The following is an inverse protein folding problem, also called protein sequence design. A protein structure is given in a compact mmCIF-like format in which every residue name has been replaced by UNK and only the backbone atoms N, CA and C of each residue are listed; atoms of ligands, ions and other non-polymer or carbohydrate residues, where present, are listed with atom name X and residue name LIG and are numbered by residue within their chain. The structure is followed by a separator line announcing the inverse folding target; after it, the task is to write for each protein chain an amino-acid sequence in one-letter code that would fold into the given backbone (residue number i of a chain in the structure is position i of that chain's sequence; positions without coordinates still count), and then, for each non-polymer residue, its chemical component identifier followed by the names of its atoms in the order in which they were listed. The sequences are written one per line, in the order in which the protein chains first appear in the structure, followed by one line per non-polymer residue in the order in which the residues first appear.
data_IF_445238667015
#
_entry.id   IF_445238667015
#
_cell.length_a   1.000
_cell.length_b   1.000
_cell.length_c   1.000
_cell.angle_alpha   90.00
_cell.angle_beta   90.00
_cell.angle_gamma   90.00
#
_symmetry.space_group_name_H-M   'P 1'
#
loop_
_entity.id
_entity.type
_entity.pdbx_description
1 polymer ?
#
# COMPACT_ATOMS: atom_id res chain seq x y z
N UNK A 1 -32.16 -19.87 12.92
CA UNK A 1 -33.12 -19.13 12.00
C UNK A 1 -32.04 -18.59 11.25
N UNK A 2 -31.92 -18.66 9.87
CA UNK A 2 -30.89 -18.13 8.83
C UNK A 2 -31.19 -16.71 8.47
N UNK A 3 -29.56 -16.06 9.24
CA UNK A 3 -29.81 -14.58 8.85
C UNK A 3 -29.18 -14.39 7.28
N UNK A 4 -30.17 -13.17 7.11
CA UNK A 4 -30.28 -12.81 5.37
C UNK A 4 -29.05 -11.14 5.10
N UNK A 5 -28.68 -11.08 4.34
CA UNK A 5 -27.53 -10.20 4.02
C UNK A 5 -27.72 -9.78 2.68
N UNK A 6 -28.19 -8.29 2.10
CA UNK A 6 -28.63 -8.33 0.64
C UNK A 6 -27.25 -7.39 0.19
N UNK A 7 -25.72 -8.37 -0.25
CA UNK A 7 -24.87 -7.94 -1.06
C UNK A 7 -24.87 -8.05 -2.43
N UNK A 8 -25.65 -8.44 -3.05
CA UNK A 8 -25.25 -8.54 -4.82
C UNK A 8 -25.22 -7.59 -5.23
N UNK A 9 -24.38 -7.75 -5.94
CA UNK A 9 -24.37 -6.18 -7.23
C UNK A 9 -23.13 -5.53 -6.40
N UNK A 10 -22.60 -5.85 -4.85
CA UNK A 10 -21.71 -4.79 -4.15
C UNK A 10 -20.24 -5.53 -4.52
N UNK A 11 -19.44 -5.01 -4.56
CA UNK A 11 -18.01 -5.39 -5.03
C UNK A 11 -17.25 -6.03 -3.62
N UNK A 12 -17.09 -7.50 -3.64
CA UNK A 12 -16.60 -8.57 -2.79
C UNK A 12 -15.21 -7.95 -2.29
N UNK A 13 -14.80 -7.04 -1.66
CA UNK A 13 -13.38 -6.47 -1.54
C UNK A 13 -12.73 -7.76 -0.90
N UNK A 14 -13.50 -7.77 0.23
CA UNK A 14 -12.42 -9.26 1.11
C UNK A 14 -12.28 -10.80 0.06
N UNK A 15 -12.86 -11.27 -0.41
CA UNK A 15 -12.91 -12.50 -1.48
C UNK A 15 -11.81 -12.00 -2.83
N UNK A 16 -11.62 -11.13 -3.11
CA UNK A 16 -11.12 -11.03 -4.59
C UNK A 16 -9.95 -10.74 -3.97
N UNK A 17 -9.51 -9.68 -3.00
CA UNK A 17 -8.52 -8.94 -2.78
C UNK A 17 -7.63 -9.63 -1.84
N UNK A 18 -8.70 -9.23 -0.45
CA UNK A 18 -7.46 -10.43 1.00
C UNK A 18 -7.64 -11.94 0.84
N UNK A 19 -8.75 -13.12 0.18
CA UNK A 19 -8.28 -14.42 0.48
C UNK A 19 -7.54 -14.65 -0.71
N UNK A 20 -7.84 -14.06 -1.71
CA UNK A 20 -6.87 -14.55 -3.19
C UNK A 20 -5.29 -14.29 -2.98
N UNK A 21 -5.13 -12.76 -2.54
CA UNK A 21 -3.52 -12.51 -2.46
C UNK A 21 -3.21 -11.84 -1.19
N UNK A 22 -3.13 -12.42 0.07
CA UNK A 22 -3.01 -12.90 1.44
C UNK A 22 -1.90 -12.23 1.38
N UNK A 23 -0.93 -12.62 0.32
CA UNK A 23 1.30 -12.59 0.80
C UNK A 23 1.59 -11.14 -0.08
N UNK A 24 0.99 -10.67 -0.95
CA UNK A 24 0.89 -9.72 -1.60
C UNK A 24 0.41 -8.41 -0.79
N UNK A 25 -0.31 -8.75 -0.12
CA UNK A 25 -1.18 -7.57 0.93
C UNK A 25 -0.26 -7.89 1.88
N UNK A 26 0.42 -8.94 2.12
CA UNK A 26 0.75 -8.64 3.79
C UNK A 26 2.12 -7.88 3.29
N UNK A 27 2.80 -7.94 2.11
CA UNK A 27 4.32 -7.22 1.83
C UNK A 27 3.45 -5.59 1.45
N UNK A 28 2.63 -5.11 0.77
CA UNK A 28 1.88 -3.75 0.75
C UNK A 28 2.47 -3.37 2.41
N UNK A 29 1.64 -4.20 3.24
CA UNK A 29 1.13 -3.28 4.80
C UNK A 29 2.61 -2.91 4.97
N UNK A 30 3.56 -4.03 4.96
CA UNK A 30 4.57 -4.00 6.05
C UNK A 30 5.42 -2.97 5.06
N UNK A 31 5.17 -2.59 3.48
CA UNK A 31 5.67 -1.45 3.71
C UNK A 31 4.95 -0.34 3.73
N UNK A 32 3.68 -0.12 4.14
CA UNK A 32 3.23 1.00 4.92
C UNK A 32 3.81 1.18 5.94
N UNK A 33 3.87 0.16 6.94
CA UNK A 33 4.08 0.24 8.29
C UNK A 33 5.66 0.67 8.35
N UNK A 34 6.69 0.67 7.32
CA UNK A 34 7.99 1.05 7.29
C UNK A 34 7.73 2.35 6.72
N UNK A 35 7.24 3.04 6.19
CA UNK A 35 7.09 4.15 5.63
C UNK A 35 6.79 5.02 7.10
N UNK A 36 5.24 4.42 8.32
CA UNK A 36 4.84 4.91 9.34
C UNK A 36 5.68 4.96 10.06
N UNK A 37 7.02 3.97 10.45
CA UNK A 37 7.78 4.20 11.31
C UNK A 37 8.82 5.24 10.92
N UNK A 38 9.60 5.28 9.62
CA UNK A 38 10.29 6.39 9.13
C UNK A 38 9.62 7.48 9.58
N UNK A 39 8.33 7.82 9.46
CA UNK A 39 7.83 9.20 9.74
C UNK A 39 6.92 9.22 10.86
N UNK A 40 7.04 8.48 11.75
CA UNK A 40 6.47 8.57 12.67
C UNK A 40 5.76 10.41 13.67
N UNK A 41 6.81 10.94 13.40
CA UNK A 41 6.11 12.09 14.13
C UNK A 41 5.33 12.92 13.56
N UNK A 42 4.90 12.68 11.94
CA UNK A 42 4.51 13.31 11.37
C UNK A 42 3.12 12.33 10.66
N UNK A 43 3.37 11.10 11.36
CA UNK A 43 2.48 9.89 10.32
C UNK A 43 1.75 9.14 11.68
N UNK A 44 1.48 9.67 12.82
CA UNK A 44 0.69 9.13 13.98
C UNK A 44 -0.43 8.35 13.13
N UNK A 45 -1.21 9.47 12.30
CA UNK A 45 -2.78 8.61 12.67
C UNK A 45 -2.52 8.35 11.00
N UNK A 46 -1.24 7.49 10.24
CA UNK A 46 -1.58 6.77 9.13
C UNK A 46 -1.63 7.82 7.87
N UNK A 47 -1.88 9.37 8.68
CA UNK A 47 -2.43 10.32 7.15
C UNK A 47 -0.66 11.05 7.02
N UNK A 48 0.42 11.04 7.23
CA UNK A 48 1.34 11.77 6.66
C UNK A 48 0.92 11.76 4.96
N UNK A 49 0.57 10.65 3.97
CA UNK A 49 0.99 11.42 2.84
C UNK A 49 -0.35 11.95 2.32
N UNK A 50 -1.06 12.81 3.39
CA UNK A 50 -2.61 13.86 3.03
C UNK A 50 -1.64 15.36 3.46
N UNK A 51 -0.18 15.32 3.98
CA UNK A 51 0.23 15.88 4.02
C UNK A 51 1.24 16.65 3.23
N UNK A 52 1.65 15.59 2.11
CA UNK A 52 2.60 15.90 1.58
C UNK A 52 2.49 16.80 0.76
N UNK A 53 2.86 18.10 0.31
CA UNK A 53 2.92 18.81 -1.21
C UNK A 53 2.94 18.39 -2.49
N UNK A 54 2.14 18.55 -3.12
CA UNK A 54 1.90 17.58 -4.33
C UNK A 54 2.17 16.18 -4.10
N UNK A 55 1.12 15.87 -3.79
CA UNK A 55 1.80 14.34 -3.01
C UNK A 55 1.21 12.93 -3.99
N UNK A 56 0.18 13.18 -5.09
CA UNK A 56 0.21 12.60 -6.04
C UNK A 56 1.29 12.83 -6.93
N UNK A 57 2.06 13.55 -7.57
CA UNK A 57 3.28 13.69 -8.38
C UNK A 57 4.39 12.64 -7.61
N UNK A 58 4.63 12.99 -6.57
CA UNK A 58 5.49 12.26 -5.47
C UNK A 58 5.69 10.81 -5.25
N UNK A 59 4.34 10.87 -5.72
CA UNK A 59 4.21 8.87 -5.06
C UNK A 59 4.28 8.11 -6.16
N UNK A 60 3.88 8.80 -7.77
CA UNK A 60 3.80 8.88 -8.77
C UNK A 60 5.52 8.19 -9.45
N UNK A 61 6.37 9.47 -8.84
CA UNK A 61 7.90 9.62 -9.04
C UNK A 61 8.54 8.11 -8.08
N UNK A 62 8.06 8.23 -6.88
CA UNK A 62 8.29 6.80 -6.13
C UNK A 62 8.19 5.72 -6.54
N UNK A 63 7.05 5.62 -7.39
CA UNK A 63 6.48 4.44 -7.75
C UNK A 63 7.25 3.82 -8.61
N UNK A 64 7.68 4.40 -9.89
CA UNK A 64 8.28 4.87 -10.74
C UNK A 64 10.08 4.11 -10.25
N UNK A 65 10.79 5.17 -9.84
CA UNK A 65 11.76 4.79 -8.70
C UNK A 65 11.84 3.23 -8.39
N UNK A 66 10.65 2.81 -7.76
CA UNK A 66 10.65 1.04 -7.05
C UNK A 66 11.19 0.38 -8.31
N UNK A 67 10.22 0.69 -9.12
CA UNK A 67 9.90 -0.28 -10.46
C UNK A 67 11.06 -0.36 -11.13
N UNK A 68 12.21 0.63 -11.01
CA UNK A 68 13.19 0.63 -12.07
C UNK A 68 14.15 -0.09 -10.92
N UNK A 69 13.93 -0.41 -9.31
CA UNK A 69 14.89 -0.74 -8.68
C UNK A 69 15.60 0.42 -8.23
N UNK A 70 15.68 1.78 -9.01
CA UNK A 70 16.49 2.81 -8.92
C UNK A 70 16.67 3.53 -7.35
N UNK A 71 16.15 2.35 -5.77
CA UNK A 71 16.52 2.79 -5.22
C UNK A 71 18.14 2.55 -4.29
N UNK A 72 18.59 3.25 -3.09
CA UNK A 72 20.19 3.03 -3.00
C UNK A 72 19.80 1.86 -1.58
N UNK A 73 18.64 1.61 -0.89
CA UNK A 73 18.50 0.74 -0.01
C UNK A 73 18.74 -0.55 0.02
N UNK A 74 19.37 -1.00 -0.87
CA UNK A 74 19.26 -3.21 -1.09
C UNK A 74 18.45 -3.41 -0.86
N UNK A 75 17.03 -2.62 -1.19
CA UNK A 75 15.79 -3.69 -1.22
C UNK A 75 15.59 -4.70 -1.87
N UNK A 76 15.31 -6.19 -1.60
CA UNK A 76 14.90 -7.18 -2.36
C UNK A 76 13.65 -6.84 -3.27
N UNK A 77 14.04 -7.47 -4.77
CA UNK A 77 12.88 -6.81 -5.89
C UNK A 77 11.35 -6.82 -5.23
N UNK A 78 10.70 -7.80 -4.31
CA UNK A 78 9.69 -8.28 -4.03
C UNK A 78 9.62 -6.55 -3.39
N UNK A 79 10.35 -6.17 -2.32
CA UNK A 79 10.12 -4.81 -0.97
C UNK A 79 9.79 -3.75 -2.17
N UNK A 80 10.46 -3.59 -3.45
CA UNK A 80 10.37 -2.47 -4.17
C UNK A 80 9.33 -2.62 -5.08
N UNK A 81 8.87 -3.97 -5.43
CA UNK A 81 7.35 -3.75 -6.45
C UNK A 81 6.10 -3.66 -5.02
N UNK A 82 6.33 -4.18 -3.88
CA UNK A 82 5.32 -3.84 -2.84
C UNK A 82 5.51 -1.93 -2.36
N UNK A 83 6.61 -1.65 -2.36
CA UNK A 83 6.92 -0.34 -2.42
C UNK A 83 6.16 0.40 -3.81
N UNK A 84 6.05 0.37 -4.88
CA UNK A 84 5.38 0.68 -6.01
C UNK A 84 4.02 0.16 -5.59
N UNK A 85 3.20 -0.65 -5.64
CA UNK A 85 2.26 -1.01 -5.10
C UNK A 85 1.25 0.13 -3.83
N UNK A 86 2.32 -0.10 -3.23
CA UNK A 86 1.75 0.81 -2.05
C UNK A 86 1.58 2.67 -2.37
N UNK A 87 2.78 3.17 -3.40
CA UNK A 87 3.01 4.55 -3.92
C UNK A 87 1.82 4.45 -4.84
N UNK A 88 1.11 3.94 -5.20
CA UNK A 88 0.26 3.88 -6.39
C UNK A 88 -1.36 3.56 -5.64
N UNK A 89 -1.69 3.31 -4.37
CA UNK A 89 -2.64 3.22 -3.65
C UNK A 89 -3.25 5.10 -3.35
#
# INVERSE_FOLDING_TARGET
MIGIKHSQGKLPYFTVLIEQFPLAIKEVVKRAEFGHQKYIETDADYKNWQRIPNAEQQYKNAAMRHLFQDGEEGEEEIQHLAAAAWSLL
#
